data_IF_400142349687
#
_entry.id   IF_400142349687
#
_cell.length_a   1.000
_cell.length_b   1.000
_cell.length_c   1.000
_cell.angle_alpha   90.00
_cell.angle_beta   90.00
_cell.angle_gamma   90.00
#
_symmetry.space_group_name_H-M   'P 1'
#
loop_
_entity.id
_entity.type
_entity.pdbx_description
1 polymer ?
#
# COMPACT_ATOMS: atom_id res chain seq x y z
N UNK A 1 -0.30 -1.30 10.06
CA UNK A 1 -1.40 -1.19 11.21
C UNK A 1 -2.83 -0.85 10.30
N UNK A 2 -3.52 -0.87 10.79
CA UNK A 2 -4.82 -1.18 9.85
C UNK A 2 -5.57 -1.97 9.80
N UNK A 3 -6.34 -1.77 9.15
CA UNK A 3 -7.38 -3.27 8.42
C UNK A 3 -7.60 -3.39 6.81
N UNK A 4 -6.62 -4.69 6.64
CA UNK A 4 -8.03 -5.27 5.17
C UNK A 4 -9.04 -5.00 5.22
N UNK A 5 -9.68 -4.49 4.28
CA UNK A 5 -11.33 -4.63 3.60
C UNK A 5 -11.44 -5.84 3.23
N UNK A 6 -12.19 -6.88 3.73
CA UNK A 6 -12.63 -8.00 2.87
C UNK A 6 -14.13 -8.16 2.72
N UNK A 7 -14.87 -9.21 2.10
CA UNK A 7 -16.09 -9.32 1.78
C UNK A 7 -16.45 -10.81 2.83
N UNK A 8 -17.33 -10.28 3.80
CA UNK A 8 -17.88 -11.13 5.15
C UNK A 8 -18.95 -11.91 4.74
N UNK A 9 -18.94 -12.93 4.80
CA UNK A 9 -20.10 -13.46 4.69
C UNK A 9 -20.77 -14.16 6.43
N UNK A 10 -21.30 -13.68 6.81
CA UNK A 10 -22.22 -14.28 7.99
C UNK A 10 -23.22 -15.29 8.07
N UNK A 11 -23.44 -16.61 7.80
CA UNK A 11 -24.34 -17.37 7.80
C UNK A 11 -25.38 -17.86 8.75
N UNK A 12 -26.32 -17.93 8.32
CA UNK A 12 -27.52 -17.96 9.39
C UNK A 12 -27.92 -19.41 9.05
N UNK A 13 -28.16 -20.30 10.74
CA UNK A 13 -27.88 -21.62 10.67
C UNK A 13 -29.06 -21.56 10.31
N UNK A 14 -30.21 -20.87 11.05
CA UNK A 14 -31.89 -21.47 10.41
C UNK A 14 -32.12 -21.26 9.38
N UNK A 15 -31.77 -20.58 8.79
CA UNK A 15 -32.04 -20.10 7.30
C UNK A 15 -31.95 -21.12 6.48
N UNK A 16 -30.02 -21.73 6.94
CA UNK A 16 -29.82 -22.95 6.64
C UNK A 16 -30.62 -24.59 6.20
N UNK A 17 -30.85 -24.47 7.46
CA UNK A 17 -31.92 -25.22 7.76
C UNK A 17 -33.18 -25.27 7.65
N UNK A 18 -33.48 -24.22 7.27
CA UNK A 18 -34.68 -24.70 6.61
C UNK A 18 -34.70 -24.41 5.14
N UNK A 19 -33.72 -24.13 4.61
CA UNK A 19 -33.64 -24.14 3.00
C UNK A 19 -32.79 -25.67 2.89
N UNK A 20 -32.67 -26.34 3.79
CA UNK A 20 -31.54 -27.53 3.40
C UNK A 20 -30.36 -27.56 2.72
N UNK A 21 -29.50 -26.41 3.49
CA UNK A 21 -28.25 -26.36 2.94
C UNK A 21 -27.06 -26.45 4.08
N UNK A 22 -26.13 -27.03 3.74
CA UNK A 22 -24.96 -27.33 4.16
C UNK A 22 -23.86 -26.24 4.50
N UNK A 23 -23.12 -26.01 5.18
CA UNK A 23 -21.89 -25.03 5.63
C UNK A 23 -21.07 -25.31 4.29
N UNK A 24 -20.88 -26.31 3.76
CA UNK A 24 -19.57 -26.94 2.66
C UNK A 24 -20.38 -26.49 1.35
N UNK A 25 -21.64 -26.40 0.91
CA UNK A 25 -22.52 -25.71 -0.27
C UNK A 25 -22.25 -24.37 0.06
N UNK A 26 -22.48 -23.46 0.87
CA UNK A 26 -22.12 -21.95 1.13
C UNK A 26 -20.38 -21.71 0.83
N UNK A 27 -19.32 -22.37 1.86
CA UNK A 27 -18.19 -22.32 0.95
C UNK A 27 -17.90 -22.34 -0.78
N UNK A 28 -18.60 -23.71 -1.32
CA UNK A 28 -18.04 -23.78 -2.67
C UNK A 28 -18.68 -23.08 -3.01
N UNK A 29 -20.06 -22.44 -2.85
CA UNK A 29 -20.49 -21.34 -3.68
C UNK A 29 -19.95 -20.20 -3.79
N UNK A 30 -19.03 -20.04 -2.42
CA UNK A 30 -18.21 -18.53 -2.42
C UNK A 30 -17.18 -19.08 -3.62
N UNK A 31 -16.31 -19.92 -3.51
CA UNK A 31 -15.18 -20.00 -3.80
C UNK A 31 -15.52 -20.35 -5.69
N UNK A 32 -16.58 -20.73 -5.85
CA UNK A 32 -17.18 -20.58 -7.33
C UNK A 32 -17.69 -19.21 -7.68
N UNK A 33 -17.83 -18.64 -7.05
CA UNK A 33 -18.16 -17.22 -7.19
C UNK A 33 -16.62 -15.86 -7.62
N UNK A 34 -15.66 -16.92 -7.46
CA UNK A 34 -14.66 -15.74 -7.15
C UNK A 34 -13.35 -16.17 -8.24
N UNK A 35 -13.80 -16.77 -9.09
CA UNK A 35 -13.13 -17.63 -9.85
C UNK A 35 -12.90 -17.13 -11.27
N UNK A 36 -11.81 -16.74 -11.74
CA UNK A 36 -11.62 -16.32 -13.16
C UNK A 36 -10.99 -17.24 -14.19
N UNK A 37 -11.99 -17.80 -15.32
CA UNK A 37 -11.58 -19.05 -15.92
C UNK A 37 -11.22 -18.30 -17.09
N UNK A 38 -10.05 -18.95 -17.58
CA UNK A 38 -9.33 -18.79 -18.88
C UNK A 38 -10.35 -20.12 -19.61
N UNK A 39 -10.85 -19.88 -20.68
CA UNK A 39 -11.85 -20.37 -21.44
C UNK A 39 -10.76 -20.75 -22.77
N UNK A 40 -10.79 -21.68 -23.46
CA UNK A 40 -10.59 -21.79 -24.94
C UNK A 40 -10.08 -20.55 -25.61
N UNK A 41 -9.94 -20.86 -26.91
CA UNK A 41 -9.44 -20.18 -28.01
C UNK A 41 -10.98 -20.66 -29.09
N UNK A 42 -11.54 -19.68 -29.51
CA UNK A 42 -12.52 -19.32 -30.98
C UNK A 42 -11.97 -19.04 -32.12
N UNK A 43 -11.66 -19.71 -32.98
CA UNK A 43 -11.53 -19.10 -34.71
C UNK A 43 -12.53 -18.67 -35.21
N UNK A 44 -12.30 -17.44 -35.74
CA UNK A 44 -13.45 -17.09 -36.82
C UNK A 44 -12.92 -16.28 -37.08
N UNK A 45 -13.09 -16.39 -39.24
CA UNK A 45 -12.50 -15.56 -39.94
C UNK A 45 -10.75 -15.90 -39.94
N UNK A 46 -10.37 -16.65 -39.46
CA UNK A 46 -8.71 -16.48 -39.22
C UNK A 46 -8.12 -15.81 -38.37
N UNK A 47 -9.13 -14.98 -37.67
CA UNK A 47 -8.49 -14.55 -35.91
C UNK A 47 -9.14 -15.07 -35.04
N UNK A 48 -8.16 -15.35 -33.99
CA UNK A 48 -8.41 -16.62 -32.97
C UNK A 48 -8.42 -15.16 -32.15
N UNK A 49 -9.82 -15.35 -31.27
CA UNK A 49 -10.23 -14.74 -30.29
C UNK A 49 -10.07 -15.84 -28.93
N UNK A 50 -9.29 -14.78 -28.03
CA UNK A 50 -9.60 -15.58 -26.32
C UNK A 50 -10.76 -15.36 -25.63
N UNK A 51 -11.33 -16.22 -24.91
CA UNK A 51 -12.50 -16.04 -24.19
C UNK A 51 -12.45 -16.30 -22.98
N UNK A 52 -12.33 -14.90 -21.91
CA UNK A 52 -11.84 -15.03 -20.64
C UNK A 52 -13.55 -15.13 -20.15
N UNK A 53 -13.74 -15.73 -18.94
CA UNK A 53 -14.81 -15.74 -18.09
C UNK A 53 -14.31 -15.13 -17.04
N UNK A 54 -15.00 -13.65 -16.67
CA UNK A 54 -14.43 -12.80 -15.93
C UNK A 54 -15.73 -13.14 -14.13
N UNK A 55 -15.12 -14.01 -13.27
CA UNK A 55 -15.89 -14.35 -12.32
C UNK A 55 -15.89 -13.79 -10.73
N UNK A 56 -14.55 -12.87 -10.99
CA UNK A 56 -14.33 -12.13 -9.98
C UNK A 56 -15.40 -11.28 -9.20
N UNK A 57 -15.62 -11.32 -7.85
CA UNK A 57 -16.79 -10.37 -7.31
C UNK A 57 -16.25 -9.08 -7.25
N UNK A 58 -17.12 -8.33 -7.70
CA UNK A 58 -16.94 -6.62 -7.50
C UNK A 58 -17.74 -5.73 -6.59
N UNK A 59 -18.68 -6.31 -5.89
CA UNK A 59 -19.46 -5.72 -5.71
C UNK A 59 -20.15 -6.51 -4.12
N UNK A 60 -20.97 -6.52 -3.20
CA UNK A 60 -21.78 -7.18 -2.09
C UNK A 60 -23.00 -7.92 -2.99
N UNK A 61 -23.30 -7.01 -4.10
CA UNK A 61 -24.77 -7.80 -4.91
C UNK A 61 -24.69 -8.99 -6.09
N UNK A 62 -23.22 -9.27 -6.24
CA UNK A 62 -22.66 -10.07 -7.10
C UNK A 62 -22.26 -11.76 -6.15
N UNK A 63 -21.85 -10.67 -4.80
CA UNK A 63 -22.04 -12.16 -4.22
C UNK A 63 -23.55 -12.87 -3.18
N UNK A 64 -24.37 -11.38 -2.99
CA UNK A 64 -25.63 -12.17 -2.49
C UNK A 64 -26.34 -12.87 -3.69
N UNK A 65 -25.84 -12.74 -4.97
CA UNK A 65 -26.96 -13.35 -5.98
C UNK A 65 -26.45 -14.81 -6.17
N UNK A 66 -25.24 -14.69 -5.82
CA UNK A 66 -24.55 -15.86 -6.10
C UNK A 66 -25.14 -17.13 -5.54
N UNK A 67 -25.09 -18.33 -6.62
CA UNK A 67 -26.22 -19.56 -6.29
C UNK A 67 -25.33 -20.60 -5.55
N UNK A 68 -26.11 -20.94 -4.23
CA UNK A 68 -25.70 -21.87 -3.43
C UNK A 68 -26.05 -23.59 -3.60
N UNK A 69 -27.17 -23.43 -4.05
CA UNK A 69 -27.81 -24.84 -4.12
C UNK A 69 -29.21 -24.51 -5.44
N UNK A 70 -29.91 -25.71 -5.90
CA UNK A 70 -31.02 -25.73 -6.97
C UNK A 70 -31.65 -26.23 -5.86
N UNK A 71 -32.97 -26.25 -5.55
CA UNK A 71 -33.66 -27.40 -3.77
C UNK A 71 -35.15 -27.09 -4.76
N UNK A 72 -35.91 -28.24 -5.82
CA UNK A 72 -37.02 -27.95 -6.69
C UNK A 72 -37.47 -27.28 -7.66
N UNK A 73 -36.14 -27.18 -8.46
CA UNK A 73 -36.56 -25.91 -9.67
C UNK A 73 -36.15 -24.56 -8.95
N UNK A 74 -35.99 -24.23 -7.41
CA UNK A 74 -35.92 -23.12 -6.99
C UNK A 74 -34.34 -22.87 -6.75
N UNK A 75 -33.44 -21.85 -7.23
CA UNK A 75 -32.11 -21.53 -6.72
C UNK A 75 -32.52 -21.19 -5.51
N UNK A 76 -31.73 -21.60 -4.37
CA UNK A 76 -31.06 -20.77 -3.58
C UNK A 76 -30.06 -20.02 -3.46
N UNK A 77 -29.54 -18.63 -2.68
CA UNK A 77 -28.70 -17.88 -3.15
C UNK A 77 -27.99 -17.37 -1.53
N UNK A 78 -26.88 -17.02 -1.83
CA UNK A 78 -26.37 -16.60 -0.72
C UNK A 78 -27.43 -15.80 0.26
N UNK A 79 -27.76 -14.66 -0.21
CA UNK A 79 -28.48 -14.22 0.30
C UNK A 79 -29.61 -14.43 1.47
N UNK A 80 -30.12 -15.96 1.22
CA UNK A 80 -31.66 -16.49 1.57
C UNK A 80 -30.84 -17.05 2.69
N UNK A 81 -29.69 -17.66 2.79
CA UNK A 81 -28.91 -18.35 4.32
C UNK A 81 -27.74 -17.40 4.65
N UNK A 82 -27.20 -16.31 4.46
CA UNK A 82 -26.20 -15.82 4.62
C UNK A 82 -26.56 -14.28 4.97
N UNK A 83 -25.66 -13.40 5.52
CA UNK A 83 -25.67 -11.64 4.90
C UNK A 83 -24.48 -11.20 5.03
N UNK A 84 -23.96 -10.55 3.59
CA UNK A 84 -22.90 -10.16 3.41
C UNK A 84 -22.71 -9.02 3.88
N UNK A 85 -21.42 -8.74 4.12
CA UNK A 85 -20.74 -6.93 4.54
C UNK A 85 -19.44 -7.32 4.10
N UNK A 86 -18.81 -5.82 3.96
CA UNK A 86 -17.27 -5.63 3.80
C UNK A 86 -17.28 -5.34 5.28
N UNK A 87 -16.07 -5.89 6.00
CA UNK A 87 -15.59 -6.23 7.02
C UNK A 87 -13.98 -6.13 7.61
N UNK A 88 -13.18 -6.00 8.47
CA UNK A 88 -12.05 -5.64 8.52
C UNK A 88 -11.59 -7.37 8.62
N UNK A 89 -10.35 -7.79 7.61
CA UNK A 89 -9.62 -8.91 7.77
C UNK A 89 -9.04 -8.96 9.06
N UNK A 90 -8.77 -10.51 9.81
CA UNK A 90 -8.00 -10.56 10.79
C UNK A 90 -6.52 -10.08 11.09
N UNK A 91 -6.47 -9.15 11.77
CA UNK A 91 -5.13 -8.29 12.07
C UNK A 91 -3.83 -8.77 12.50
N UNK A 92 -3.31 -8.85 12.04
CA UNK A 92 -1.44 -9.28 11.83
C UNK A 92 -0.77 -8.30 12.86
N UNK A 93 -0.76 -7.18 12.52
CA UNK A 93 0.18 -6.44 13.57
C UNK A 93 -0.50 -4.93 13.61
N UNK A 94 0.09 -4.08 14.63
CA UNK A 94 -0.27 -3.00 14.36
C UNK A 94 0.57 -1.76 14.65
N UNK A 95 0.41 -0.80 14.17
CA UNK A 95 1.26 0.59 14.18
C UNK A 95 0.34 1.75 15.34
N UNK A 96 1.20 1.97 16.14
CA UNK A 96 1.30 3.14 17.28
C UNK A 96 2.17 4.50 16.97
N UNK A 97 1.38 5.48 16.30
CA UNK A 97 2.47 6.64 16.82
C UNK A 97 1.39 7.85 18.05
N UNK A 98 2.61 7.89 18.92
CA UNK A 98 2.29 8.67 20.06
C UNK A 98 0.98 9.01 20.92
N UNK A 99 0.43 7.29 21.22
CA UNK A 99 -0.66 6.64 22.12
C UNK A 99 -1.87 6.89 20.82
N UNK A 100 -1.83 6.75 19.35
CA UNK A 100 -2.73 6.86 18.53
C UNK A 100 -2.40 5.57 17.48
N UNK A 101 -3.23 4.91 17.29
CA UNK A 101 -3.57 4.13 16.03
C UNK A 101 -3.09 4.52 14.59
N UNK A 102 -2.23 3.86 13.77
CA UNK A 102 -1.53 4.40 12.38
C UNK A 102 -1.55 3.57 11.74
N UNK A 103 -1.63 4.09 10.29
CA UNK A 103 -1.78 3.16 9.31
C UNK A 103 -0.13 3.22 8.78
N UNK A 104 1.11 2.51 8.64
CA UNK A 104 2.14 3.32 8.05
C UNK A 104 2.15 2.33 6.87
N UNK A 105 2.68 3.61 5.85
CA UNK A 105 3.79 3.31 4.21
C UNK A 105 5.07 3.17 4.48
N UNK A 106 5.93 2.32 3.93
CA UNK A 106 7.57 2.50 3.72
C UNK A 106 7.63 2.62 1.61
N UNK A 107 8.54 3.90 2.14
CA UNK A 107 8.76 4.06 0.48
C UNK A 107 10.32 3.53 0.27
N UNK A 108 10.42 2.55 -0.69
CA UNK A 108 11.93 2.11 -0.68
C UNK A 108 12.10 3.38 -1.95
N UNK A 109 13.72 3.68 -2.23
CA UNK A 109 14.07 4.11 -3.24
C UNK A 109 15.06 2.46 -4.33
N UNK A 110 14.77 2.89 -5.33
CA UNK A 110 15.40 1.88 -6.16
C UNK A 110 16.60 1.76 -6.34
N UNK A 111 17.67 0.37 -6.53
CA UNK A 111 18.98 0.90 -6.03
C UNK A 111 19.57 1.36 -7.62
N UNK A 112 20.40 2.22 -7.08
CA UNK A 112 21.04 3.19 -8.30
C UNK A 112 20.27 4.86 -8.24
N UNK A 113 19.20 4.90 -7.93
CA UNK A 113 18.15 6.05 -7.85
C UNK A 113 18.90 6.95 -7.09
N UNK A 114 18.93 8.37 -7.11
CA UNK A 114 19.05 9.47 -5.92
C UNK A 114 18.17 9.49 -4.95
N UNK A 115 18.27 9.18 -3.19
CA UNK A 115 17.78 8.88 -2.61
C UNK A 115 17.61 10.24 -2.45
N UNK A 116 17.83 11.74 -2.34
CA UNK A 116 17.70 13.28 -2.41
C UNK A 116 16.36 13.65 -2.91
N UNK A 117 16.67 12.88 -4.27
CA UNK A 117 15.40 13.03 -5.02
C UNK A 117 14.10 12.65 -5.07
N UNK A 118 14.18 11.11 -4.72
CA UNK A 118 13.25 10.27 -4.42
C UNK A 118 12.39 10.76 -3.19
N UNK A 119 12.60 11.19 -2.14
CA UNK A 119 12.45 12.22 -0.79
C UNK A 119 11.74 13.52 -1.43
N UNK A 120 12.52 14.30 -1.63
CA UNK A 120 11.41 15.36 -2.60
C UNK A 120 10.30 15.59 -3.36
N UNK A 121 10.83 14.05 -4.33
CA UNK A 121 9.25 13.73 -4.96
C UNK A 121 8.09 13.33 -4.30
N UNK A 122 8.56 12.07 -3.29
CA UNK A 122 7.62 11.73 -2.48
C UNK A 122 6.87 13.06 -1.25
N UNK A 123 7.63 13.80 -0.87
CA UNK A 123 7.30 14.77 -0.28
C UNK A 123 6.34 15.88 -1.18
N UNK A 124 6.79 15.98 -2.11
CA UNK A 124 5.56 16.98 -3.21
C UNK A 124 4.32 15.98 -3.46
N UNK A 125 4.56 15.17 -3.77
CA UNK A 125 3.31 14.16 -3.68
C UNK A 125 2.10 14.10 -2.73
N UNK A 126 2.76 13.71 -1.48
CA UNK A 126 2.01 14.35 0.00
C UNK A 126 1.08 15.21 -0.31
N UNK A 127 1.83 16.86 -0.55
CA UNK A 127 1.97 17.99 -0.55
C UNK A 127 0.42 17.89 -1.51
N UNK A 128 0.05 17.44 -2.62
CA UNK A 128 -0.33 17.28 -3.50
C UNK A 128 -1.39 16.33 -3.34
N UNK A 129 -1.76 15.28 -2.59
CA UNK A 129 -2.77 14.44 -2.28
C UNK A 129 -3.50 14.84 -0.71
N UNK A 130 -2.79 15.55 -0.09
CA UNK A 130 -3.03 15.94 1.30
C UNK A 130 -4.35 16.55 1.07
N UNK A 131 -4.82 17.50 0.42
CA UNK A 131 -5.94 18.50 0.10
C UNK A 131 -7.62 17.18 -0.07
N UNK A 132 -7.01 16.09 -0.97
CA UNK A 132 -8.13 15.32 -1.09
C UNK A 132 -8.31 14.04 0.11
N UNK A 133 -7.62 13.81 1.17
CA UNK A 133 -7.34 12.69 2.24
C UNK A 133 -9.17 13.23 2.59
N UNK A 134 -9.49 11.99 3.62
CA UNK A 134 -10.85 11.87 3.98
C UNK A 134 -10.78 12.30 5.16
N UNK A 135 -11.75 13.35 5.36
CA UNK A 135 -12.06 14.09 7.01
C UNK A 135 -13.74 13.74 6.93
N UNK A 136 -14.01 13.57 8.71
CA UNK A 136 -14.90 12.95 9.34
C UNK A 136 -15.43 14.03 10.17
N UNK A 137 -16.89 15.01 10.53
CA UNK A 137 -16.93 15.70 11.27
C UNK A 137 -17.47 14.85 12.73
N UNK A 138 -16.84 15.06 13.68
CA UNK A 138 -17.46 14.20 14.74
C UNK A 138 -18.71 14.96 15.80
N UNK A 139 -19.16 13.76 16.46
CA UNK A 139 -20.10 14.01 17.73
C UNK A 139 -20.05 15.77 17.72
N UNK A 140 -18.44 15.99 18.36
CA UNK A 140 -18.65 16.88 19.15
C UNK A 140 -18.26 18.66 18.21
N UNK A 141 -18.79 18.57 16.99
CA UNK A 141 -18.36 19.48 15.91
C UNK A 141 -16.99 19.45 15.33
N UNK A 142 -16.05 19.16 16.21
CA UNK A 142 -14.49 18.82 15.22
C UNK A 142 -14.63 18.00 13.98
N UNK A 143 -13.35 18.75 13.45
CA UNK A 143 -13.11 18.06 11.99
C UNK A 143 -11.99 16.92 12.30
N UNK A 144 -12.02 15.83 12.31
CA UNK A 144 -11.00 14.63 12.53
C UNK A 144 -10.45 14.39 10.38
N UNK A 145 -9.27 14.66 10.21
CA UNK A 145 -8.68 14.66 9.22
C UNK A 145 -7.91 13.92 8.93
N UNK A 146 -7.62 13.12 7.80
CA UNK A 146 -6.29 12.09 7.56
C UNK A 146 -5.27 13.18 7.66
N UNK A 147 -4.27 12.18 7.82
CA UNK A 147 -3.20 13.45 7.71
C UNK A 147 -1.88 12.02 7.40
N UNK A 148 -0.79 12.95 6.74
CA UNK A 148 0.08 11.93 6.25
C UNK A 148 1.46 12.68 7.25
N UNK A 149 1.83 11.84 8.10
CA UNK A 149 2.88 12.33 8.96
C UNK A 149 4.00 11.82 8.59
N UNK A 150 5.63 12.01 7.91
CA UNK A 150 7.09 11.44 8.07
C UNK A 150 7.63 10.63 9.67
N UNK A 151 7.43 9.89 9.82
CA UNK A 151 8.09 9.40 10.53
C UNK A 151 9.36 8.78 11.13
N UNK A 152 10.11 8.72 9.30
CA UNK A 152 11.41 8.08 9.52
C UNK A 152 11.85 9.37 8.35
N UNK A 153 12.84 9.78 7.78
CA UNK A 153 13.20 10.89 7.04
C UNK A 153 14.44 10.84 6.95
N UNK A 154 15.27 10.09 5.83
CA UNK A 154 17.01 10.48 5.53
C UNK A 154 17.59 11.81 5.37
N UNK A 155 16.48 12.45 5.06
CA UNK A 155 17.28 14.16 4.32
C UNK A 155 18.07 14.57 5.32
N UNK A 156 18.10 14.36 6.59
CA UNK A 156 18.98 14.98 8.31
C UNK A 156 20.43 14.07 8.14
N UNK A 157 20.16 12.91 7.83
CA UNK A 157 21.43 12.08 7.85
C UNK A 157 21.97 12.47 6.73
N UNK A 158 21.73 12.20 5.46
CA UNK A 158 22.16 12.72 4.37
C UNK A 158 22.70 14.13 4.48
N UNK A 159 22.43 15.23 4.89
CA UNK A 159 22.79 16.03 4.59
C UNK A 159 23.92 16.85 5.80
N UNK A 160 23.92 15.86 6.55
CA UNK A 160 24.82 16.14 7.99
C UNK A 160 26.40 15.21 7.54
N UNK A 161 25.95 14.01 6.64
CA UNK A 161 27.31 13.44 6.05
C UNK A 161 27.37 14.32 5.17
N UNK A 162 26.98 14.78 4.38
CA UNK A 162 27.65 15.50 3.05
C UNK A 162 28.37 16.56 3.65
N UNK A 163 27.50 17.71 4.84
CA UNK A 163 28.19 18.21 5.43
C UNK A 163 29.67 18.61 6.12
N UNK A 164 29.34 17.47 6.72
CA UNK A 164 30.98 16.69 7.23
C UNK A 164 32.26 16.39 6.17
N UNK A 165 31.59 15.44 5.25
CA UNK A 165 32.60 15.42 4.44
C UNK A 165 33.21 16.77 3.55
N UNK A 166 32.22 18.09 3.10
CA UNK A 166 32.21 19.04 2.51
C UNK A 166 33.01 19.84 3.77
N UNK A 167 33.05 19.99 5.23
CA UNK A 167 33.64 20.84 5.85
C UNK A 167 35.21 20.35 6.11
N UNK A 168 35.68 18.89 5.97
CA UNK A 168 36.86 18.33 6.11
C UNK A 168 37.92 18.54 4.98
N UNK A 169 36.94 18.80 3.82
CA UNK A 169 37.69 18.84 2.35
C UNK A 169 38.10 20.23 2.86
N UNK A 170 37.02 21.24 2.98
CA UNK A 170 37.22 22.69 2.89
C UNK A 170 38.68 22.92 4.11
N UNK A 171 38.73 22.37 5.22
CA UNK A 171 39.88 22.25 5.94
C UNK A 171 41.24 21.77 5.63
N UNK A 172 41.29 20.59 4.80
CA UNK A 172 42.36 20.11 4.51
C UNK A 172 42.48 21.57 3.05
N UNK A 173 41.78 21.70 2.19
CA UNK A 173 41.97 22.91 1.30
C UNK A 173 42.71 24.01 1.69
N UNK A 174 42.32 24.62 2.69
CA UNK A 174 43.12 25.37 3.18
C UNK A 174 44.31 25.37 3.60
N UNK A 175 44.07 24.03 4.29
CA UNK A 175 45.53 23.91 5.26
C UNK A 175 46.92 23.84 4.35
N UNK A 176 46.52 23.30 3.35
CA UNK A 176 47.56 23.01 2.03
C UNK A 176 47.76 24.55 1.42
N UNK A 177 47.05 25.26 1.22
CA UNK A 177 47.11 26.76 0.80
C UNK A 177 48.04 27.33 1.65
N UNK A 178 48.00 27.29 3.20
CA UNK A 178 48.82 27.73 3.91
C UNK A 178 50.40 27.43 3.55
N UNK A 179 49.93 25.90 4.00
CA UNK A 179 51.44 25.46 3.89
C UNK A 179 52.17 25.98 2.22
N UNK A 180 51.69 25.73 0.86
CA UNK A 180 51.96 26.29 0.32
C UNK A 180 52.34 28.07 0.02
N UNK A 181 52.04 28.80 0.70
CA UNK A 181 51.94 30.36 1.06
C UNK A 181 53.57 30.10 1.89
N UNK A 182 53.54 29.57 3.04
CA UNK A 182 54.44 29.27 3.38
C UNK A 182 55.84 29.26 2.98
N UNK A 183 55.71 27.89 2.10
CA UNK A 183 56.63 27.37 1.82
C UNK A 183 57.64 27.92 0.40
N UNK A 184 56.51 28.67 -0.46
CA UNK A 184 56.92 29.91 -1.34
C UNK A 184 57.64 31.23 -0.83
N UNK A 185 56.88 31.46 0.20
CA UNK A 185 57.89 32.62 0.73
C UNK A 185 58.89 32.46 1.88
N UNK A 186 59.66 31.30 1.72
CA UNK A 186 60.51 30.97 2.24
C UNK A 186 61.10 30.19 1.60
N UNK A 187 61.69 31.31 0.80
CA UNK A 187 62.41 31.20 -0.98
C UNK A 187 63.66 30.55 -0.60
N UNK A 188 64.88 30.25 0.58
CA UNK A 188 65.62 29.68 1.13
C UNK A 188 65.62 28.08 1.15
N UNK A 189 64.72 27.74 1.85
CA UNK A 189 63.74 26.55 1.84
C UNK A 189 63.53 25.46 0.81
N UNK A 190 62.50 26.40 -0.20
CA UNK A 190 62.78 26.15 -1.85
C UNK A 190 63.12 25.34 -2.47
N UNK A 191 64.59 26.13 -2.47
CA UNK A 191 65.94 25.45 -3.09
C UNK A 191 66.28 24.60 -2.40
N UNK A 192 65.73 23.87 -1.31
CA UNK A 192 66.48 22.37 -0.88
C UNK A 192 65.71 21.32 -0.68
N UNK A 193 64.77 21.52 -1.29
CA UNK A 193 64.20 20.52 -1.49
C UNK A 193 63.31 20.62 -3.60
#
# INVERSE_FOLDING_TARGET
GGYIKEYQVDINPDAMRAYNVSVMEVINAVQKSNLDIGAETVELNNVEYIIRGLGYVKSLDDLDNSVVSVRNNIPVRIKDVARTSFGPATRRGGLDKAGSEAVGAVVVARYGSNPMEVIGNVKAKIKEIEAGLPQKKLADGSISKVTVVPFYDRTGLIKETIGTLESALSHEILISIIVIIVLVLNLRASVIV
#
